data_IF_681948632822
#
_entry.id   IF_681948632822
#
_cell.length_a   1.000
_cell.length_b   1.000
_cell.length_c   1.000
_cell.angle_alpha   90.00
_cell.angle_beta   90.00
_cell.angle_gamma   90.00
#
_symmetry.space_group_name_H-M   'P 1'
#
loop_
_entity.id
_entity.type
_entity.pdbx_description
1 polymer ?
#
# COMPACT_ATOMS: atom_id res chain seq x y z
N UNK A 1 -22.12 24.02 24.49
CA UNK A 1 -20.85 22.96 24.09
C UNK A 1 -21.50 22.37 22.51
N UNK A 2 -22.42 22.81 21.88
CA UNK A 2 -22.70 21.86 20.57
C UNK A 2 -21.96 22.09 19.50
N UNK A 3 -21.51 23.72 19.12
CA UNK A 3 -20.37 23.83 18.04
C UNK A 3 -19.10 22.98 17.25
N UNK A 4 -18.39 22.15 17.82
CA UNK A 4 -17.40 21.39 17.80
C UNK A 4 -17.40 20.09 17.28
N UNK A 5 -18.35 20.04 18.05
CA UNK A 5 -19.32 17.87 17.64
C UNK A 5 -19.33 18.50 15.54
N UNK A 6 -20.41 19.25 15.39
CA UNK A 6 -20.58 19.34 14.08
C UNK A 6 -19.65 19.75 13.44
N UNK A 7 -18.75 20.90 13.49
CA UNK A 7 -17.42 20.65 12.56
C UNK A 7 -16.37 19.73 12.73
N UNK A 8 -16.87 19.06 13.63
CA UNK A 8 -15.76 17.56 13.45
C UNK A 8 -16.24 16.60 12.36
N UNK A 9 -17.91 16.64 12.96
CA UNK A 9 -18.34 15.31 11.71
C UNK A 9 -18.26 16.07 10.47
N UNK A 10 -18.60 17.44 10.48
CA UNK A 10 -18.45 17.92 8.43
C UNK A 10 -17.34 17.40 7.84
N UNK A 11 -16.03 18.00 8.57
CA UNK A 11 -14.46 17.43 8.29
C UNK A 11 -14.49 16.15 7.75
N UNK A 12 -14.95 15.09 8.78
CA UNK A 12 -14.78 13.86 9.19
C UNK A 12 -15.48 13.52 7.48
N UNK A 13 -17.08 14.09 7.32
CA UNK A 13 -17.84 13.83 6.02
C UNK A 13 -16.99 13.80 4.42
N UNK A 14 -16.92 15.18 4.88
CA UNK A 14 -15.67 15.93 3.98
C UNK A 14 -14.23 14.63 3.70
N UNK A 15 -13.51 14.47 4.85
CA UNK A 15 -12.38 13.76 4.44
C UNK A 15 -12.98 12.16 4.07
N UNK A 16 -13.98 11.22 3.94
CA UNK A 16 -14.67 10.21 3.51
C UNK A 16 -14.62 10.53 1.96
N UNK A 17 -15.36 12.06 2.05
CA UNK A 17 -15.07 11.41 0.20
C UNK A 17 -14.54 12.37 -0.35
N UNK A 18 -13.26 12.83 -0.25
CA UNK A 18 -12.07 12.58 -0.66
C UNK A 18 -11.22 11.16 -1.00
N UNK A 19 -11.75 10.35 0.00
CA UNK A 19 -11.33 9.11 0.18
C UNK A 19 -11.57 8.50 -0.54
N UNK A 20 -13.46 8.33 -1.02
CA UNK A 20 -13.57 7.78 -2.00
C UNK A 20 -13.26 8.07 -3.76
N UNK A 21 -12.80 9.41 -3.46
CA UNK A 21 -12.20 9.76 -4.60
C UNK A 21 -10.88 9.42 -5.15
N UNK A 22 -9.96 9.79 -4.33
CA UNK A 22 -8.45 8.74 -4.25
C UNK A 22 -8.77 7.63 -4.51
N UNK A 23 -9.55 6.87 -4.28
CA UNK A 23 -9.72 5.11 -4.67
C UNK A 23 -10.33 5.25 -5.58
N UNK A 24 -11.25 6.23 -6.24
CA UNK A 24 -12.03 6.10 -7.60
C UNK A 24 -10.33 5.65 -8.74
N UNK A 25 -10.15 7.28 -8.38
CA UNK A 25 -8.90 7.55 -9.65
C UNK A 25 -7.70 6.31 -9.42
N UNK A 26 -7.25 5.75 -8.19
CA UNK A 26 -6.62 4.53 -8.14
C UNK A 26 -6.86 3.37 -8.69
N UNK A 27 -7.85 3.00 -8.86
CA UNK A 27 -8.80 2.02 -9.64
C UNK A 27 -8.72 2.25 -11.09
N UNK A 28 -9.24 3.57 -11.61
CA UNK A 28 -8.94 4.01 -13.06
C UNK A 28 -7.53 3.89 -13.32
N UNK A 29 -6.63 4.36 -12.81
CA UNK A 29 -5.43 4.45 -12.98
C UNK A 29 -4.48 3.18 -13.46
N UNK A 30 -5.01 2.47 -11.78
CA UNK A 30 -4.65 0.93 -12.35
C UNK A 30 -4.87 0.35 -13.26
N UNK A 31 -6.70 0.37 -13.52
CA UNK A 31 -6.92 -0.88 -14.71
C UNK A 31 -6.49 0.07 -15.99
N UNK A 32 -6.05 1.01 -16.30
CA UNK A 32 -5.58 1.62 -17.34
C UNK A 32 -3.94 0.71 -17.43
N UNK A 33 -3.22 1.21 -16.77
CA UNK A 33 -2.36 0.12 -16.61
C UNK A 33 -1.83 -1.34 -16.94
N UNK A 34 -3.19 -1.76 -16.10
CA UNK A 34 -3.19 -3.31 -15.47
C UNK A 34 -3.41 -4.23 -17.40
N UNK A 35 -4.01 -3.28 -18.38
CA UNK A 35 -4.51 -3.63 -19.75
C UNK A 35 -3.00 -3.27 -20.76
N UNK A 36 -2.27 -2.73 -20.45
CA UNK A 36 -0.89 -2.25 -20.80
C UNK A 36 -0.01 -3.02 -20.57
N UNK A 37 0.17 -3.63 -19.11
CA UNK A 37 1.47 -4.25 -18.00
C UNK A 37 0.73 -4.77 -17.23
N UNK A 38 1.66 -6.03 -17.11
CA UNK A 38 1.08 -7.17 -15.70
C UNK A 38 1.48 -6.17 -14.67
N UNK A 39 0.95 -6.06 -13.15
CA UNK A 39 1.32 -5.86 -12.24
C UNK A 39 2.92 -6.19 -11.65
N UNK A 40 3.61 -7.23 -12.25
CA UNK A 40 4.63 -7.97 -11.47
C UNK A 40 5.44 -7.28 -12.64
N UNK A 41 5.15 -5.93 -13.69
CA UNK A 41 6.20 -6.03 -14.81
C UNK A 41 6.74 -4.58 -14.19
N UNK A 42 8.28 -4.14 -14.03
CA UNK A 42 8.65 -2.81 -14.48
C UNK A 42 8.08 -1.69 -15.25
N UNK A 43 7.54 -2.54 -16.33
CA UNK A 43 6.88 -1.40 -17.21
C UNK A 43 5.36 -0.70 -16.26
N UNK A 44 4.54 -1.87 -15.91
CA UNK A 44 3.46 -1.52 -15.26
C UNK A 44 4.09 -0.17 -14.04
N UNK A 45 5.03 0.11 -13.22
CA UNK A 45 5.33 0.66 -12.83
C UNK A 45 5.43 2.00 -13.01
N UNK A 46 6.30 1.97 -14.95
CA UNK A 46 6.78 3.37 -14.94
C UNK A 46 5.25 3.88 -15.76
N UNK A 47 4.50 3.10 -16.50
CA UNK A 47 3.24 3.30 -17.12
C UNK A 47 2.30 4.11 -16.30
N UNK A 48 2.21 3.80 -15.12
CA UNK A 48 1.35 4.47 -13.71
C UNK A 48 2.11 5.83 -13.20
N UNK A 49 3.23 5.83 -13.58
CA UNK A 49 4.03 6.66 -13.19
C UNK A 49 3.86 8.18 -14.06
N UNK A 50 3.78 8.11 -15.82
CA UNK A 50 3.37 8.14 -16.48
C UNK A 50 2.25 9.00 -17.13
N UNK A 51 0.89 8.67 -16.01
CA UNK A 51 -0.59 8.36 -16.43
C UNK A 51 -0.89 9.19 -15.19
N UNK A 52 -0.16 9.50 -13.81
CA UNK A 52 -0.53 10.15 -12.78
C UNK A 52 0.04 11.40 -13.36
N UNK A 53 1.11 11.40 -13.77
CA UNK A 53 1.94 13.13 -14.14
C UNK A 53 1.48 13.61 -15.15
N UNK A 54 0.27 13.01 -16.05
CA UNK A 54 -0.03 13.49 -17.19
C UNK A 54 -1.39 14.38 -16.79
N UNK A 55 -2.23 13.26 -15.40
CA UNK A 55 -3.24 13.85 -14.91
C UNK A 55 -3.04 14.78 -13.85
N UNK A 56 -1.80 14.90 -13.04
CA UNK A 56 -1.00 16.20 -12.21
C UNK A 56 -1.07 17.34 -13.24
N UNK A 57 -0.33 17.37 -14.35
CA UNK A 57 -0.14 18.61 -15.08
C UNK A 57 -1.53 19.09 -15.52
N UNK A 58 -2.92 18.32 -15.69
CA UNK A 58 -4.03 18.89 -16.32
C UNK A 58 -4.57 18.99 -15.09
N UNK A 59 -4.51 18.72 -14.37
CA UNK A 59 -5.65 19.10 -13.00
C UNK A 59 -5.53 20.26 -12.06
N UNK A 60 -6.85 20.76 -11.63
CA UNK A 60 -7.19 21.63 -10.82
C UNK A 60 -5.81 21.36 -9.69
N UNK A 61 -6.31 22.48 -8.53
CA UNK A 61 -5.23 22.38 -7.23
C UNK A 61 -5.98 21.16 -6.66
N UNK A 62 -6.92 20.92 -6.47
CA UNK A 62 -7.24 19.81 -5.36
C UNK A 62 -7.35 18.38 -6.45
N UNK A 63 -7.65 18.15 -7.32
CA UNK A 63 -7.11 17.25 -8.28
C UNK A 63 -5.93 16.76 -8.08
N UNK A 64 -5.09 17.73 -8.14
CA UNK A 64 -3.20 17.68 -8.07
C UNK A 64 -2.84 16.89 -6.76
N UNK A 65 -3.64 17.42 -5.88
CA UNK A 65 -3.36 16.71 -4.56
C UNK A 65 -4.24 15.25 -4.81
N UNK A 66 -5.17 15.03 -5.12
CA UNK A 66 -5.75 13.66 -5.45
C UNK A 66 -5.22 12.90 -6.17
N UNK A 67 -4.44 13.29 -6.90
CA UNK A 67 -3.87 12.30 -8.27
C UNK A 67 -2.31 11.84 -7.70
N UNK A 68 -1.58 12.63 -6.85
CA UNK A 68 -0.73 12.51 -5.58
C UNK A 68 -0.45 11.63 -4.57
N UNK A 69 -2.18 11.67 -3.92
CA UNK A 69 -2.55 10.70 -3.03
C UNK A 69 -2.60 9.25 -3.56
N UNK A 70 -3.38 8.74 -5.07
CA UNK A 70 -3.81 8.29 -5.65
C UNK A 70 -2.24 7.57 -5.92
N UNK A 71 -1.14 8.03 -6.22
CA UNK A 71 0.31 8.00 -6.38
C UNK A 71 0.56 7.19 -5.11
N UNK A 72 1.19 8.17 -3.85
CA UNK A 72 1.25 7.02 -2.92
C UNK A 72 0.11 5.91 -2.38
N UNK A 73 -0.77 5.95 -2.59
CA UNK A 73 -1.57 4.64 -2.44
C UNK A 73 -1.29 3.41 -3.77
N UNK A 74 -0.52 3.77 -4.61
CA UNK A 74 0.08 2.57 -6.12
C UNK A 74 1.23 2.48 -5.32
N UNK A 75 2.12 3.27 -4.56
CA UNK A 75 3.30 3.34 -3.87
C UNK A 75 4.12 3.96 -4.73
N UNK A 76 3.66 4.77 -5.46
CA UNK A 76 4.89 5.45 -6.49
C UNK A 76 5.68 6.59 -5.42
N UNK A 77 6.99 7.46 -5.92
CA UNK A 77 7.69 8.31 -5.40
C UNK A 77 7.93 9.35 -6.04
N UNK A 78 6.83 10.22 -5.74
CA UNK A 78 6.49 11.02 -7.24
C UNK A 78 7.23 12.58 -6.08
N UNK A 79 8.66 12.52 -5.76
CA UNK A 79 9.12 13.58 -4.58
C UNK A 79 8.91 14.70 -5.98
N UNK A 80 9.43 15.10 -6.90
CA UNK A 80 9.54 16.66 -7.85
C UNK A 80 8.61 17.16 -8.42
N UNK A 81 7.45 16.24 -7.65
CA UNK A 81 5.82 17.08 -7.93
C UNK A 81 5.67 16.93 -6.42
N UNK A 82 6.07 17.23 -5.58
CA UNK A 82 5.49 17.01 -3.68
C UNK A 82 5.36 18.49 -3.37
N UNK A 83 6.41 19.61 -3.92
CA UNK A 83 6.24 20.31 -3.63
C UNK A 83 5.15 21.58 -4.59
N UNK A 84 5.10 20.95 -5.79
CA UNK A 84 3.98 21.96 -6.79
C UNK A 84 2.78 21.03 -5.92
N UNK A 85 2.58 20.04 -5.50
CA UNK A 85 1.08 19.59 -4.88
C UNK A 85 1.01 20.22 -3.50
N UNK A 86 1.90 20.69 -2.79
CA UNK A 86 1.87 21.20 -1.70
C UNK A 86 1.33 22.45 -1.73
N UNK A 87 1.74 23.60 -2.59
CA UNK A 87 1.39 24.50 -3.64
C UNK A 87 0.10 24.41 -3.83
N UNK A 88 -0.33 23.65 -4.36
CA UNK A 88 -1.81 23.39 -4.45
C UNK A 88 -2.80 23.00 -3.23
N UNK A 89 -2.28 22.20 -2.41
CA UNK A 89 -2.93 21.97 -1.57
C UNK A 89 -3.47 23.01 -0.44
N UNK A 90 -2.32 24.27 -0.30
CA UNK A 90 -2.19 25.43 0.38
C UNK A 90 -3.55 26.10 -0.37
N UNK A 91 -3.60 25.80 -2.32
CA UNK A 91 -4.40 27.15 -2.85
C UNK A 91 -5.97 26.85 -2.65
N UNK A 92 -6.12 25.59 -2.25
CA UNK A 92 -7.69 25.07 -1.96
C UNK A 92 -8.27 25.84 -0.89
N UNK A 93 -7.01 26.24 0.21
CA UNK A 93 -7.80 26.52 1.72
C UNK A 93 -8.49 25.33 2.51
N UNK A 94 -8.43 24.24 2.10
CA UNK A 94 -9.10 22.83 2.91
C UNK A 94 -8.42 22.20 3.87
N UNK A 95 -8.20 22.23 4.77
CA UNK A 95 -8.05 21.20 5.72
C UNK A 95 -8.25 19.70 5.56
N UNK A 96 -8.92 19.45 4.85
CA UNK A 96 -9.11 18.02 4.53
C UNK A 96 -8.36 17.50 3.39
N UNK A 97 -7.92 18.98 2.41
CA UNK A 97 -7.06 18.32 1.66
C UNK A 97 -5.71 18.66 1.66
N UNK A 98 -5.34 19.65 2.98
CA UNK A 98 -3.75 19.59 3.34
C UNK A 98 -3.55 18.25 3.99
N UNK A 99 -4.49 17.78 4.65
CA UNK A 99 -4.38 16.42 5.69
C UNK A 99 -4.00 15.17 4.31
N UNK A 100 -4.67 15.15 3.64
CA UNK A 100 -4.25 14.14 2.71
C UNK A 100 -3.39 14.28 2.07
N UNK A 101 -2.65 15.80 1.89
CA UNK A 101 -0.96 15.74 0.99
C UNK A 101 -0.42 14.97 1.96
N UNK A 102 -0.53 15.82 3.32
CA UNK A 102 0.46 15.06 4.62
C UNK A 102 0.60 13.64 4.91
N UNK A 103 -0.76 13.23 4.72
CA UNK A 103 -0.73 12.04 4.82
C UNK A 103 -0.16 10.91 3.27
N UNK A 104 -0.36 11.69 2.44
CA UNK A 104 0.23 10.88 0.98
C UNK A 104 2.00 10.85 1.39
N UNK A 105 2.24 12.32 1.59
CA UNK A 105 4.10 12.34 1.71
C UNK A 105 4.47 11.58 2.84
N UNK A 106 3.82 11.34 3.66
CA UNK A 106 4.53 10.67 4.99
C UNK A 106 4.70 9.22 4.39
N UNK A 107 3.72 9.03 3.88
CA UNK A 107 3.81 7.38 3.19
C UNK A 107 4.54 6.97 2.28
N UNK A 108 5.11 8.02 1.12
CA UNK A 108 6.17 8.12 0.60
C UNK A 108 7.37 8.26 0.79
N UNK A 109 7.47 8.96 2.06
CA UNK A 109 9.11 8.50 2.50
C UNK A 109 9.24 7.57 3.48
N UNK A 110 8.15 6.75 4.28
CA UNK A 110 8.46 5.41 4.76
C UNK A 110 8.94 4.45 3.89
N UNK A 111 8.57 4.59 2.03
CA UNK A 111 8.87 3.70 1.33
C UNK A 111 10.29 3.54 1.25
N UNK A 112 11.13 5.06 1.60
CA UNK A 112 12.53 5.24 0.83
C UNK A 112 13.25 4.31 1.83
N UNK A 113 12.79 4.76 2.87
CA UNK A 113 13.52 4.02 4.09
C UNK A 113 13.41 2.95 4.20
N UNK A 114 12.45 2.16 3.92
CA UNK A 114 12.77 0.07 3.28
C UNK A 114 13.46 0.29 2.32
N UNK A 115 13.51 0.81 1.23
CA UNK A 115 14.11 0.45 0.09
C UNK A 115 15.58 0.87 0.49
N UNK A 116 16.45 1.38 1.68
CA UNK A 116 17.82 2.17 1.03
C UNK A 116 18.54 0.74 2.17
N UNK A 117 17.87 -0.22 1.84
CA UNK A 117 18.42 -1.57 2.02
C UNK A 117 18.68 -2.20 0.99
N UNK A 118 17.69 -1.93 -0.18
CA UNK A 118 18.14 -2.71 -1.17
C UNK A 118 18.98 -2.45 -2.02
N UNK A 119 19.53 -1.41 -1.78
CA UNK A 119 21.10 -0.70 -3.14
C UNK A 119 22.30 -1.35 -2.24
N UNK A 120 22.26 -1.86 -0.97
CA UNK A 120 23.84 -2.28 -0.07
C UNK A 120 23.57 -4.21 -0.68
N UNK A 121 22.39 -4.40 -1.07
CA UNK A 121 22.91 -5.74 -1.62
C UNK A 121 23.10 -6.25 -2.99
N UNK A 122 23.27 -5.33 -3.77
CA UNK A 122 23.70 -5.54 -5.41
C UNK A 122 25.45 -5.97 -5.22
N UNK A 123 25.83 -5.27 -3.71
CA UNK A 123 27.33 -4.83 -4.10
C UNK A 123 27.75 -6.50 -3.05
N UNK A 124 26.63 -7.61 -2.80
CA UNK A 124 27.21 -8.41 -1.79
C UNK A 124 26.80 -9.89 -2.52
N UNK A 125 26.20 -9.79 -3.80
CA UNK A 125 25.35 -11.06 -4.94
C UNK A 125 26.82 -11.43 -5.98
N UNK A 126 27.84 -10.86 -6.33
CA UNK A 126 28.46 -10.82 -6.58
C UNK A 126 29.84 -11.76 -6.34
N UNK A 127 30.36 -11.62 -5.30
CA UNK A 127 31.69 -12.51 -4.60
C UNK A 127 31.47 -13.73 -4.39
N UNK A 128 30.36 -14.90 -4.46
CA UNK A 128 30.34 -16.24 -3.43
C UNK A 128 29.94 -16.86 -4.56
N UNK A 129 30.64 -17.01 -5.45
CA UNK A 129 30.29 -18.52 -6.25
C UNK A 129 31.92 -19.33 -6.11
N UNK A 130 31.67 -20.04 -4.67
CA UNK A 130 32.63 -21.45 -4.54
C UNK A 130 31.76 -22.62 -4.14
N UNK A 131 31.80 -23.88 -4.25
CA UNK A 131 31.12 -24.54 -4.18
C UNK A 131 31.18 -25.27 -2.90
N UNK A 132 30.62 -26.10 -2.83
CA UNK A 132 30.39 -27.89 -2.43
C UNK A 132 29.19 -28.22 -1.97
N UNK A 133 28.39 -29.13 -2.83
CA UNK A 133 28.11 -30.48 -2.63
C UNK A 133 27.61 -30.46 -1.24
N UNK A 134 26.07 -31.19 -1.89
CA UNK A 134 25.09 -32.12 -0.86
C UNK A 134 25.31 -32.63 0.59
N UNK A 135 24.14 -31.94 1.51
CA UNK A 135 23.94 -33.30 2.46
C UNK A 135 22.39 -32.58 3.12
N UNK A 136 21.42 -33.39 3.26
CA UNK A 136 21.25 -34.19 3.98
C UNK A 136 19.48 -33.48 4.64
N UNK A 137 18.48 -33.93 4.92
CA UNK A 137 16.86 -33.18 5.01
C UNK A 137 17.31 -33.13 6.40
N UNK A 138 15.82 -32.33 6.72
CA UNK A 138 16.12 -31.53 8.48
C UNK A 138 16.39 -30.35 8.75
N UNK A 139 16.14 -29.39 7.44
CA UNK A 139 16.22 -27.67 7.55
C UNK A 139 15.08 -27.00 7.92
N UNK A 140 13.71 -27.61 8.26
CA UNK A 140 12.36 -27.43 7.84
C UNK A 140 11.62 -26.20 9.23
N UNK A 141 12.87 -25.99 9.71
CA UNK A 141 12.92 -25.47 11.07
C UNK A 141 13.25 -23.86 11.52
N UNK A 142 12.31 -23.05 10.98
CA UNK A 142 12.63 -21.72 11.05
C UNK A 142 12.94 -20.75 9.46
N UNK A 143 12.43 -21.51 8.60
CA UNK A 143 11.98 -20.50 7.46
C UNK A 143 11.45 -19.02 7.76
N UNK A 144 11.76 -18.12 8.40
CA UNK A 144 11.30 -16.64 8.62
C UNK A 144 10.44 -16.59 7.14
N UNK A 145 9.73 -15.04 7.37
CA UNK A 145 9.36 -14.59 6.33
C UNK A 145 10.26 -14.22 5.00
N UNK A 146 9.72 -14.67 3.79
CA UNK A 146 10.26 -14.10 3.11
C UNK A 146 10.74 -12.72 2.63
N UNK A 147 11.79 -12.45 2.27
CA UNK A 147 11.99 -11.08 2.62
C UNK A 147 11.25 -10.11 2.13
N UNK A 148 9.94 -10.43 0.96
CA UNK A 148 8.70 -9.91 0.41
C UNK A 148 7.48 -9.76 1.44
N UNK A 149 7.50 -11.06 2.78
CA UNK A 149 6.87 -10.68 3.67
C UNK A 149 7.18 -9.40 4.24
N UNK A 150 8.85 -9.78 4.58
CA UNK A 150 9.40 -9.01 6.05
C UNK A 150 8.60 -7.27 5.05
N UNK A 151 8.75 -7.08 4.32
CA UNK A 151 8.97 -5.65 3.61
C UNK A 151 7.22 -5.52 3.70
N UNK A 152 6.60 -6.23 3.38
CA UNK A 152 4.71 -5.77 3.70
C UNK A 152 4.79 -6.28 5.51
N UNK A 153 5.25 -6.42 5.97
CA UNK A 153 5.05 -6.25 7.29
C UNK A 153 5.70 -5.50 7.92
N UNK A 154 6.69 -4.70 7.39
CA UNK A 154 7.18 -3.05 7.88
C UNK A 154 5.75 -2.37 7.46
N UNK A 155 6.00 -2.64 6.44
CA UNK A 155 4.83 -1.52 5.37
C UNK A 155 3.28 -2.63 5.52
N UNK A 156 2.54 -2.30 6.39
CA UNK A 156 1.42 -3.75 6.46
C UNK A 156 -0.10 -2.49 5.61
N UNK A 157 0.65 -1.69 4.89
CA UNK A 157 -0.32 -0.52 4.71
C UNK A 157 -0.99 -0.23 3.30
N UNK A 158 0.49 -1.16 2.46
CA UNK A 158 0.42 -1.04 0.90
C UNK A 158 -0.96 -1.23 0.41
N UNK A 159 -1.27 -1.10 -1.00
CA UNK A 159 -2.57 -1.02 -1.26
C UNK A 159 -3.08 -2.66 -2.28
N UNK A 160 -0.93 -2.86 -2.63
CA UNK A 160 -1.17 -4.19 -3.51
C UNK A 160 -0.71 -5.07 -2.84
N UNK A 161 -0.27 -5.23 -1.67
CA UNK A 161 0.90 -6.34 -1.29
C UNK A 161 1.86 -6.44 -2.18
N UNK A 162 2.69 -7.70 -2.17
CA UNK A 162 3.90 -8.05 -2.80
C UNK A 162 2.90 -9.13 -3.76
N UNK A 163 4.10 -9.02 -5.03
CA UNK A 163 3.56 -10.33 -6.01
C UNK A 163 3.60 -11.88 -5.56
N UNK A 164 4.08 -12.28 -4.72
CA UNK A 164 4.18 -13.54 -4.09
C UNK A 164 2.75 -14.02 -3.75
N UNK A 165 2.05 -13.16 -3.46
CA UNK A 165 0.48 -13.50 -2.48
C UNK A 165 -0.51 -14.14 -3.31
N UNK A 166 -1.02 -15.45 -3.21
CA UNK A 166 -1.95 -16.05 -3.72
C UNK A 166 -3.82 -15.53 -3.14
N UNK A 167 -4.50 -15.27 -3.60
CA UNK A 167 -5.71 -15.37 -2.73
C UNK A 167 -5.85 -16.92 -2.56
N UNK A 168 -6.23 -17.15 -1.00
CA UNK A 168 -6.70 -18.74 -0.41
C UNK A 168 -8.31 -18.22 -0.33
N UNK A 169 -8.92 -17.45 -0.17
CA UNK A 169 -10.24 -17.32 0.29
C UNK A 169 -11.19 -16.33 -0.91
N UNK A 170 -12.17 -16.02 -1.19
CA UNK A 170 -13.22 -15.40 -1.84
C UNK A 170 -13.29 -14.09 -0.72
N UNK A 171 -13.70 -12.81 -1.16
CA UNK A 171 -13.85 -11.46 -0.11
C UNK A 171 -15.13 -12.39 0.39
N UNK A 172 -14.82 -12.03 1.47
CA UNK A 172 -16.04 -11.91 2.61
C UNK A 172 -16.10 -10.04 3.26
N UNK A 173 -17.54 -9.66 3.25
CA UNK A 173 -17.91 -8.59 4.59
C UNK A 173 -18.25 -9.04 5.10
N UNK A 174 -17.90 -8.26 6.73
CA UNK A 174 -18.19 -8.44 7.77
C UNK A 174 -18.27 -7.17 8.27
N UNK A 175 -19.28 -7.14 9.32
CA UNK A 175 -20.20 -6.24 9.98
C UNK A 175 -19.52 -5.88 11.45
N UNK A 176 -17.97 -4.70 11.72
CA UNK A 176 -18.00 -4.78 13.42
C UNK A 176 -18.97 -3.68 14.11
N UNK A 177 -18.96 -4.32 15.12
CA UNK A 177 -20.55 -3.58 15.35
C UNK A 177 -21.54 -3.15 14.31
N UNK A 178 -22.52 -2.14 14.50
CA UNK A 178 -23.85 -1.64 14.07
C UNK A 178 -23.62 -1.15 12.56
N UNK A 179 -22.36 -0.47 12.14
CA UNK A 179 -21.84 0.13 11.05
C UNK A 179 -21.23 0.21 10.03
N UNK A 180 -19.65 -0.80 10.69
CA UNK A 180 -18.60 -0.92 10.15
C UNK A 180 -18.55 -1.86 9.04
N UNK A 181 -18.76 -2.01 7.47
CA UNK A 181 -18.18 -2.89 6.92
C UNK A 181 -17.10 -3.12 6.47
N UNK A 182 -16.24 -4.10 6.92
CA UNK A 182 -14.89 -4.25 6.45
C UNK A 182 -14.75 -5.80 5.50
N UNK A 183 -14.48 -5.11 4.12
CA UNK A 183 -14.31 -6.31 3.99
C UNK A 183 -12.56 -7.24 4.33
N UNK A 184 -12.51 -9.03 4.36
CA UNK A 184 -11.30 -9.42 4.38
C UNK A 184 -11.09 -10.46 3.08
N UNK A 185 -9.93 -10.35 3.18
CA UNK A 185 -9.44 -11.44 2.48
C UNK A 185 -8.20 -12.49 2.40
N UNK A 186 -8.05 -13.79 2.18
CA UNK A 186 -7.16 -14.36 3.29
C UNK A 186 -6.12 -14.57 1.72
N UNK A 187 -5.00 -14.30 2.05
CA UNK A 187 -3.95 -14.93 0.92
C UNK A 187 -2.66 -15.40 1.53
N UNK A 188 -2.02 -15.81 0.46
CA UNK A 188 -0.92 -16.94 0.81
C UNK A 188 0.82 -16.71 0.15
N UNK A 189 1.65 -16.19 0.52
CA UNK A 189 3.10 -16.11 -0.32
C UNK A 189 2.93 -17.43 -0.10
N UNK A 190 3.30 -17.50 -1.88
CA UNK A 190 3.70 -18.52 -2.46
C UNK A 190 5.55 -19.46 -2.30
N UNK A 191 6.14 -18.40 -1.87
CA UNK A 191 7.78 -18.95 -1.31
C UNK A 191 8.03 -18.67 0.26
N UNK A 192 7.31 -18.43 1.00
CA UNK A 192 7.55 -18.93 2.40
C UNK A 192 6.18 -19.19 2.87
N UNK A 193 4.71 -19.28 2.43
CA UNK A 193 3.89 -19.70 2.93
C UNK A 193 3.01 -19.24 4.10
N UNK A 194 3.70 -17.92 4.23
CA UNK A 194 2.62 -17.24 4.95
C UNK A 194 1.61 -16.45 4.53
N UNK A 195 0.43 -16.77 5.81
CA UNK A 195 -0.77 -16.64 5.89
C UNK A 195 -0.85 -14.78 5.76
N UNK A 196 -1.08 -14.05 5.08
CA UNK A 196 -1.78 -12.85 5.41
C UNK A 196 -3.64 -12.19 4.47
N UNK A 197 -3.63 -11.58 5.64
CA UNK A 197 -5.07 -11.48 5.76
C UNK A 197 -5.24 -9.45 5.20
N UNK A 198 -6.15 -9.36 4.32
CA UNK A 198 -6.15 -8.48 3.60
C UNK A 198 -7.77 -7.61 4.42
N UNK A 199 -7.58 -6.62 5.08
CA UNK A 199 -8.42 -5.49 5.55
C UNK A 199 -8.82 -4.27 4.68
N UNK A 200 -9.97 -4.23 4.31
CA UNK A 200 -10.48 -2.49 3.80
C UNK A 200 -11.60 -2.36 4.06
N UNK A 201 -11.34 -1.27 5.46
CA UNK A 201 -12.02 -1.30 5.98
C UNK A 201 -12.81 0.23 5.05
N UNK A 202 -13.98 0.70 5.53
CA UNK A 202 -15.01 1.74 4.66
C UNK A 202 -14.50 2.77 4.96
N UNK A 203 -14.25 3.24 6.11
CA UNK A 203 -13.88 4.86 6.94
C UNK A 203 -11.96 4.71 6.66
N UNK A 204 -11.28 3.75 6.21
CA UNK A 204 -9.90 4.22 6.15
C UNK A 204 -9.25 4.48 4.91
N UNK A 205 -8.85 5.11 4.29
CA UNK A 205 -8.49 5.08 3.29
C UNK A 205 -7.41 4.14 2.64
N UNK A 206 -6.56 3.15 3.83
CA UNK A 206 -6.00 1.94 3.30
C UNK A 206 -6.56 0.86 3.39
N UNK A 207 -5.78 -0.11 2.40
CA UNK A 207 -6.13 -1.19 2.72
C UNK A 207 -4.57 -1.93 4.34
N UNK A 208 -5.17 -2.44 4.70
CA UNK A 208 -4.57 -2.82 6.18
C UNK A 208 -4.45 -4.52 5.68
N UNK A 209 -3.01 -4.66 5.77
CA UNK A 209 -2.31 -5.81 5.77
C UNK A 209 -1.66 -7.10 7.35
N UNK A 210 -2.32 -7.64 8.05
CA UNK A 210 -1.98 -8.09 8.89
C UNK A 210 -1.28 -10.41 8.46
N UNK A 211 -0.15 -10.38 9.50
CA UNK A 211 0.47 -11.86 8.61
C UNK A 211 -0.03 -12.70 10.05
N UNK A 212 -0.51 -13.77 10.31
CA UNK A 212 -0.39 -14.82 10.79
C UNK A 212 0.60 -15.56 10.88
N UNK A 213 1.76 -15.71 11.15
CA UNK A 213 2.72 -16.55 11.13
C UNK A 213 2.07 -18.15 12.08
N UNK A 214 2.39 -18.99 11.17
CA UNK A 214 1.86 -20.04 11.89
C UNK A 214 3.04 -20.58 12.04
N UNK A 215 3.56 -19.97 13.60
CA UNK A 215 3.98 -20.54 14.67
C UNK A 215 3.85 -22.05 14.87
N UNK A 216 4.20 -23.17 14.57
CA UNK A 216 3.79 -24.26 15.22
C UNK A 216 3.53 -24.09 16.58
N UNK A 217 2.92 -24.11 17.07
CA UNK A 217 2.91 -23.91 18.55
C UNK A 217 1.53 -25.00 19.43
N UNK A 218 1.53 -26.18 19.41
CA UNK A 218 0.72 -26.89 20.39
C UNK A 218 -0.02 -25.96 21.10
N UNK A 219 -1.68 -25.47 20.79
CA UNK A 219 -2.45 -25.29 21.91
C UNK A 219 -2.96 -26.75 22.19
N UNK A 220 -2.20 -26.96 23.57
CA UNK A 220 -2.56 -27.87 24.29
C UNK A 220 -3.12 -27.55 25.65
N UNK A 221 -4.44 -27.59 25.40
CA UNK A 221 -5.84 -27.24 26.87
C UNK A 221 -4.98 -27.19 28.07
#
# INVERSE_FOLDING_TARGET
MGYKSRSFRERSLAFAKLQKEVRALTEQVHGRASRLASNADPAYRQLVSVLIEALIERADARGQVICFASAAELGLVLRHLGERCRQAAVQTGSDSIMVLFWAALRRMDRKRNGSSNELKLERLSLDSSSAETAAGADGWLRVGPCRLCEYLHADPRCASGHEGLIAKSGKYIFSVGERLLSEAQVFQCVRCRAIWKRYKHRSELFVVWSIKMSLSTEWRV
#
